data_IF_047562263314
#
_entry.id   IF_047562263314
#
_cell.length_a   1.000
_cell.length_b   1.000
_cell.length_c   1.000
_cell.angle_alpha   90.00
_cell.angle_beta   90.00
_cell.angle_gamma   90.00
#
_symmetry.space_group_name_H-M   'P 1'
#
loop_
_entity.id
_entity.type
_entity.pdbx_description
1 polymer ?
#
# COMPACT_ATOMS: atom_id res chain seq x y z
N UNK A 1 24.46 3.07 -19.31
CA UNK A 1 24.57 3.11 -17.42
C UNK A 1 24.42 3.63 -16.14
N UNK A 2 22.90 4.19 -16.83
CA UNK A 2 21.98 4.86 -15.81
C UNK A 2 20.57 4.62 -15.87
N UNK A 3 20.25 3.85 -16.64
CA UNK A 3 19.06 3.17 -17.11
C UNK A 3 18.82 2.31 -15.88
N UNK A 4 19.90 1.12 -15.28
CA UNK A 4 19.85 -0.08 -14.81
C UNK A 4 19.56 0.34 -13.35
N UNK A 5 20.11 1.37 -12.70
CA UNK A 5 20.32 1.75 -11.25
C UNK A 5 18.74 2.35 -11.17
N UNK A 6 18.20 3.25 -11.74
CA UNK A 6 16.94 3.42 -11.87
C UNK A 6 15.91 2.19 -11.84
N UNK A 7 15.82 1.93 -12.28
CA UNK A 7 14.91 0.15 -12.52
C UNK A 7 15.43 -0.56 -10.91
N UNK A 8 16.69 -0.90 -10.60
CA UNK A 8 16.62 -1.31 -9.35
C UNK A 8 16.09 -0.58 -8.04
N UNK A 9 16.14 1.09 -8.43
CA UNK A 9 15.61 1.65 -6.95
C UNK A 9 14.15 1.64 -7.17
N UNK A 10 13.37 1.28 -8.43
CA UNK A 10 11.82 1.50 -8.41
C UNK A 10 11.21 -0.06 -8.26
N UNK A 11 12.32 -1.02 -8.46
CA UNK A 11 11.93 -2.05 -7.66
C UNK A 11 12.03 -2.20 -6.55
N UNK A 12 12.88 -1.94 -5.61
CA UNK A 12 13.06 -1.44 -4.40
C UNK A 12 12.21 -0.97 -3.92
N UNK A 13 11.81 0.43 -4.31
CA UNK A 13 10.67 0.94 -3.79
C UNK A 13 9.38 -0.04 -3.94
N UNK A 14 8.82 -0.83 -4.85
CA UNK A 14 7.37 -1.63 -4.98
C UNK A 14 7.19 -2.61 -3.91
N UNK A 15 8.83 -3.15 -3.69
CA UNK A 15 9.03 -4.39 -2.82
C UNK A 15 9.53 -3.95 -2.04
N UNK A 16 9.75 -3.39 -1.13
CA UNK A 16 10.17 -3.10 0.34
C UNK A 16 9.08 -2.69 1.36
N UNK A 17 8.69 -3.58 2.21
CA UNK A 17 7.29 -3.24 3.32
C UNK A 17 7.72 -1.56 4.17
N UNK A 18 6.70 -0.91 4.11
CA UNK A 18 6.50 0.51 4.59
C UNK A 18 7.36 0.50 6.25
N UNK A 19 7.12 -0.41 6.82
CA UNK A 19 7.43 -0.45 8.14
C UNK A 19 9.21 -0.62 7.96
N UNK A 20 9.50 -1.08 7.23
CA UNK A 20 11.32 -0.73 6.91
C UNK A 20 11.47 0.98 6.42
N UNK A 21 10.84 1.73 6.20
CA UNK A 21 10.84 2.91 6.22
C UNK A 21 10.28 3.85 7.39
N UNK A 22 9.90 3.14 8.57
CA UNK A 22 9.73 3.85 9.76
C UNK A 22 8.80 3.92 10.04
N UNK A 23 7.30 3.49 8.99
CA UNK A 23 6.03 3.62 9.46
C UNK A 23 5.51 2.53 10.18
N UNK A 24 4.85 2.67 11.39
CA UNK A 24 4.33 1.46 11.96
C UNK A 24 3.75 0.79 11.61
N UNK A 25 3.63 -0.77 11.54
CA UNK A 25 3.10 -1.87 10.77
C UNK A 25 1.41 -1.85 11.60
N UNK A 26 0.77 -1.42 12.55
CA UNK A 26 -0.04 -0.71 12.25
C UNK A 26 -1.40 0.07 11.35
N UNK A 27 -0.35 1.12 11.41
CA UNK A 27 -0.64 2.20 10.69
C UNK A 27 -0.47 1.58 9.34
N UNK A 28 0.24 0.92 8.50
CA UNK A 28 0.32 0.41 7.11
C UNK A 28 -1.20 -0.87 6.98
N UNK A 29 -1.83 -1.17 8.07
CA UNK A 29 -2.74 -2.11 7.94
C UNK A 29 -4.19 -1.47 8.42
N UNK A 30 -4.09 -0.35 9.28
CA UNK A 30 -5.02 0.87 8.58
C UNK A 30 -5.37 1.61 7.43
N UNK A 31 -4.31 1.26 7.09
CA UNK A 31 -4.66 2.10 5.72
C UNK A 31 -4.99 0.93 4.82
N UNK A 32 -4.24 0.05 4.42
CA UNK A 32 -4.45 -0.84 3.84
C UNK A 32 -6.53 -1.70 4.24
N UNK A 33 -6.66 -1.27 5.19
CA UNK A 33 -7.83 -1.71 5.80
C UNK A 33 -8.74 -0.30 5.07
N UNK A 34 -8.56 0.60 5.07
CA UNK A 34 -9.42 1.54 5.03
C UNK A 34 -9.53 1.98 3.01
N UNK A 35 -8.40 1.23 2.70
CA UNK A 35 -8.10 1.47 1.31
C UNK A 35 -8.95 0.78 0.61
N UNK A 36 -9.47 -0.69 1.17
CA UNK A 36 -10.41 -2.20 1.26
C UNK A 36 -11.37 -1.69 1.12
N UNK A 37 -11.88 -0.51 2.08
CA UNK A 37 -13.69 -0.77 2.62
C UNK A 37 -13.55 0.48 1.38
N UNK A 38 -12.94 1.14 0.81
CA UNK A 38 -13.04 2.09 -0.11
C UNK A 38 -13.33 1.60 -1.65
N UNK A 39 -12.33 0.47 -2.12
CA UNK A 39 -12.54 0.03 -3.36
C UNK A 39 -13.39 -1.05 -3.32
N UNK A 40 -13.84 -1.41 -2.38
CA UNK A 40 -15.03 -2.46 -2.00
C UNK A 40 -16.76 -1.48 -1.96
N UNK A 41 -16.34 -0.57 -1.67
CA UNK A 41 -17.82 0.61 -1.49
C UNK A 41 -19.04 0.43 -1.47
N UNK A 42 -18.77 -0.63 -0.02
CA UNK A 42 -19.74 -1.34 0.75
C UNK A 42 -21.60 -0.28 0.81
N UNK A 43 -21.53 0.72 -0.03
CA UNK A 43 -22.51 1.85 0.14
C UNK A 43 -23.36 1.64 -1.59
N UNK A 44 -22.24 1.64 -2.81
CA UNK A 44 -22.77 2.14 -4.15
C UNK A 44 -23.41 0.84 -4.49
N UNK A 45 -23.93 -0.21 -3.75
CA UNK A 45 -25.20 -1.14 -4.17
C UNK A 45 -26.18 -1.28 -3.08
N UNK A 46 -26.42 -0.75 -2.45
CA UNK A 46 -27.47 -0.70 -1.37
C UNK A 46 -28.11 0.35 -0.55
N UNK A 47 -27.16 1.39 -1.41
CA UNK A 47 -27.76 3.00 -1.18
C UNK A 47 -27.80 4.10 -2.02
N UNK A 48 -28.64 4.24 -3.14
CA UNK A 48 -28.64 5.35 -4.08
C UNK A 48 -27.70 5.51 -5.06
N UNK A 49 -28.55 6.03 -6.31
CA UNK A 49 -29.24 6.76 -6.75
C UNK A 49 -28.72 8.02 -7.53
N UNK A 50 -27.36 8.37 -7.13
CA UNK A 50 -26.12 9.61 -7.92
C UNK A 50 -25.24 8.95 -8.43
N UNK A 51 -25.13 8.75 -10.04
CA UNK A 51 -23.95 8.49 -10.60
C UNK A 51 -22.78 8.87 -10.43
N UNK A 52 -22.02 8.65 -9.76
CA UNK A 52 -20.71 9.52 -9.44
C UNK A 52 -19.37 8.98 -9.73
N UNK A 53 -19.56 8.14 -11.44
CA UNK A 53 -18.67 8.13 -12.12
C UNK A 53 -18.27 9.38 -13.24
N UNK A 54 -17.19 10.00 -11.94
CA UNK A 54 -17.24 11.55 -12.85
C UNK A 54 -15.52 10.85 -13.43
N UNK A 55 -14.86 10.47 -14.73
CA UNK A 55 -14.14 10.10 -15.16
C UNK A 55 -12.24 10.55 -15.00
N UNK A 56 -12.36 11.52 -13.85
CA UNK A 56 -11.36 12.19 -14.26
C UNK A 56 -10.66 12.51 -12.52
N UNK A 57 -11.23 12.79 -11.53
CA UNK A 57 -10.64 12.98 -10.15
C UNK A 57 -10.86 11.80 -9.47
N UNK A 58 -12.43 10.62 -9.67
CA UNK A 58 -12.46 10.04 -8.61
C UNK A 58 -12.09 8.62 -9.06
N UNK A 59 -10.71 8.67 -9.95
CA UNK A 59 -9.54 7.38 -10.52
C UNK A 59 -8.36 7.57 -9.40
N UNK A 60 -7.99 8.50 -9.13
CA UNK A 60 -7.01 8.64 -8.42
C UNK A 60 -6.38 8.46 -7.01
N UNK A 61 -7.94 8.88 -6.43
CA UNK A 61 -7.59 8.17 -5.05
C UNK A 61 -7.94 6.42 -4.69
N UNK A 62 -8.66 6.28 -5.80
CA UNK A 62 -9.04 4.81 -5.68
C UNK A 62 -7.11 3.85 -6.32
N UNK A 63 -6.14 5.17 -6.77
CA UNK A 63 -5.02 4.42 -7.16
C UNK A 63 -4.48 4.10 -5.76
N UNK A 64 -4.85 5.67 -4.90
CA UNK A 64 -4.14 5.38 -3.72
C UNK A 64 -4.47 4.56 -2.47
N UNK A 65 -5.73 4.30 -3.04
CA UNK A 65 -6.59 3.02 -2.20
C UNK A 65 -5.79 1.46 -2.36
N UNK A 66 -5.55 1.52 -3.81
CA UNK A 66 -5.13 -0.03 -4.37
C UNK A 66 -3.01 0.03 -3.65
N UNK A 67 -2.32 0.97 -4.13
CA UNK A 67 -1.31 1.42 -3.47
C UNK A 67 -1.42 0.65 -1.47
N UNK A 68 -2.26 1.27 -0.81
CA UNK A 68 -2.61 1.34 0.49
C UNK A 68 -2.39 -0.42 0.84
N UNK A 69 -3.83 -0.93 0.30
CA UNK A 69 -3.82 -2.31 0.00
C UNK A 69 -2.49 -3.42 -0.34
N UNK A 70 -1.93 -2.70 -1.58
CA UNK A 70 -0.47 -3.43 -1.97
C UNK A 70 0.74 -3.48 -0.76
N UNK A 71 1.03 -2.19 -0.47
CA UNK A 71 1.37 -2.22 0.84
C UNK A 71 1.40 -2.69 2.54
N UNK A 72 -0.22 -3.04 2.35
CA UNK A 72 -0.45 -3.94 3.50
C UNK A 72 -0.60 -5.70 3.15
N UNK A 73 -0.49 -5.98 1.99
CA UNK A 73 0.11 -7.39 1.46
C UNK A 73 1.53 -7.69 1.40
N UNK A 74 2.62 -6.40 1.15
CA UNK A 74 3.61 -6.48 1.38
C UNK A 74 4.47 -6.82 2.90
N UNK A 75 3.37 -5.88 3.26
CA UNK A 75 4.18 -5.95 4.86
C UNK A 75 3.40 -7.55 5.78
N UNK A 76 2.56 -7.44 4.99
CA UNK A 76 2.21 -9.30 5.61
C UNK A 76 2.71 -10.24 5.35
N UNK A 77 3.63 -10.35 4.33
CA UNK A 77 4.34 -11.18 3.37
C UNK A 77 5.59 -10.95 3.76
N UNK A 78 6.62 -9.86 4.13
CA UNK A 78 7.62 -9.51 3.89
C UNK A 78 7.99 -8.56 5.01
N UNK A 79 7.19 -8.54 6.21
CA UNK A 79 7.68 -7.15 7.19
C UNK A 79 7.90 -8.12 8.05
N UNK A 80 7.97 -9.48 8.31
CA UNK A 80 8.39 -10.53 9.04
C UNK A 80 9.93 -10.80 8.98
N UNK A 81 10.69 -11.07 7.40
CA UNK A 81 11.67 -10.73 7.08
C UNK A 81 12.94 -9.64 7.43
N UNK A 82 11.98 -8.76 7.51
CA UNK A 82 13.31 -7.24 7.79
C UNK A 82 12.89 -7.07 9.32
N UNK A 83 12.17 -7.37 10.41
CA UNK A 83 11.96 -7.42 12.13
C UNK A 83 13.07 -8.06 12.06
N UNK A 84 13.79 -9.86 11.72
CA UNK A 84 14.44 -10.43 12.29
C UNK A 84 15.89 -10.25 11.81
N UNK A 85 15.93 -8.99 10.51
CA UNK A 85 17.25 -8.13 10.43
C UNK A 85 17.68 -7.03 11.25
N UNK A 86 16.61 -6.29 12.08
CA UNK A 86 16.72 -5.59 12.92
C UNK A 86 17.31 -5.66 14.27
N UNK A 87 17.09 -7.55 14.86
CA UNK A 87 17.22 -8.10 15.91
C UNK A 87 18.82 -8.61 16.06
N UNK A 88 19.28 -9.04 14.52
CA UNK A 88 20.40 -9.05 13.97
C UNK A 88 21.65 -8.35 13.94
N UNK A 89 21.50 -7.04 14.20
CA UNK A 89 22.68 -6.21 14.46
C UNK A 89 22.84 -6.23 15.88
N UNK A 90 24.29 -6.36 16.11
CA UNK A 90 25.04 -6.70 17.46
C UNK A 90 25.40 -5.31 17.69
N UNK A 91 24.41 -5.23 18.95
CA UNK A 91 24.20 -4.08 20.03
C UNK A 91 25.62 -3.66 20.78
#
# INVERSE_FOLDING_TARGET
MNETRQTEKERSFMTTPLSARGVPVFVVYLLAFIGGVYILNPGAGVIELIPDNIPIIGNLDEGGAFLAIWYGLLEYFEGRKYRRQDDSAPN
#
